data_IF_846298566798
#
_entry.id   IF_846298566798
#
_cell.length_a   1.000
_cell.length_b   1.000
_cell.length_c   1.000
_cell.angle_alpha   90.00
_cell.angle_beta   90.00
_cell.angle_gamma   90.00
#
_symmetry.space_group_name_H-M   'P 1'
#
loop_
_entity.id
_entity.type
_entity.pdbx_description
1 polymer ?
#
# COMPACT_ATOMS: atom_id res chain seq x y z
N UNK A 1 44.76 -46.20 52.17
CA UNK A 1 43.84 -46.79 52.98
C UNK A 1 43.19 -45.55 53.96
N UNK A 2 42.52 -44.34 53.73
CA UNK A 2 41.17 -44.62 52.58
C UNK A 2 40.69 -43.01 51.66
N UNK A 3 40.94 -43.33 50.31
CA UNK A 3 40.24 -42.38 49.35
C UNK A 3 39.27 -41.65 49.37
N UNK A 4 39.02 -40.18 49.51
CA UNK A 4 38.33 -39.72 48.04
C UNK A 4 37.16 -39.05 48.65
N UNK A 5 37.24 -37.74 48.89
CA UNK A 5 36.18 -36.60 48.08
C UNK A 5 34.58 -36.14 48.31
N UNK A 6 35.03 -35.52 49.15
CA UNK A 6 33.83 -34.53 48.69
C UNK A 6 32.52 -34.68 47.17
N UNK A 7 31.49 -34.85 47.37
CA UNK A 7 31.00 -34.67 46.20
C UNK A 7 29.08 -34.23 46.69
N UNK A 8 28.97 -33.05 45.78
CA UNK A 8 27.61 -32.39 45.83
C UNK A 8 26.51 -32.24 46.82
N UNK A 9 26.34 -31.79 47.31
CA UNK A 9 25.16 -31.15 48.35
C UNK A 9 24.91 -29.67 47.23
N UNK A 10 25.14 -29.24 46.23
CA UNK A 10 23.95 -28.41 45.18
C UNK A 10 22.83 -28.79 46.02
N UNK A 11 22.08 -27.77 46.29
CA UNK A 11 20.68 -27.41 46.75
C UNK A 11 20.05 -27.67 45.69
N UNK A 12 18.98 -28.55 45.29
CA UNK A 12 18.00 -28.41 44.31
C UNK A 12 16.93 -27.30 44.82
N UNK A 13 16.47 -26.05 44.28
CA UNK A 13 15.51 -25.45 44.92
C UNK A 13 14.49 -26.24 44.26
N UNK A 14 13.73 -26.47 45.03
CA UNK A 14 12.35 -26.90 44.87
C UNK A 14 11.05 -26.07 44.72
N UNK A 15 11.08 -25.62 43.74
CA UNK A 15 10.25 -24.34 43.36
C UNK A 15 8.74 -25.32 43.54
N UNK A 16 7.84 -23.95 44.03
CA UNK A 16 6.92 -24.68 44.14
C UNK A 16 5.93 -24.64 42.99
N UNK A 17 4.82 -25.43 42.96
CA UNK A 17 4.19 -25.96 41.13
C UNK A 17 4.18 -24.47 40.77
N UNK A 18 3.60 -23.51 41.50
CA UNK A 18 3.04 -21.99 41.31
C UNK A 18 4.33 -21.08 40.76
N UNK A 19 5.48 -21.46 41.41
CA UNK A 19 6.66 -20.93 40.83
C UNK A 19 7.51 -21.19 39.60
N UNK A 20 7.11 -22.11 39.28
CA UNK A 20 7.44 -23.03 38.10
C UNK A 20 6.89 -22.47 36.48
N UNK A 21 5.21 -22.37 37.16
CA UNK A 21 4.38 -22.05 36.16
C UNK A 21 4.87 -20.13 35.75
N UNK A 22 5.23 -19.75 37.00
CA UNK A 22 5.49 -18.54 36.90
C UNK A 22 6.99 -17.85 35.82
N UNK A 23 7.61 -18.86 35.94
CA UNK A 23 8.87 -18.92 35.26
C UNK A 23 9.02 -19.08 33.83
N UNK A 24 7.62 -20.01 33.95
CA UNK A 24 7.68 -20.28 31.86
C UNK A 24 6.99 -19.23 31.90
N UNK A 25 5.94 -18.74 32.44
CA UNK A 25 5.13 -17.55 31.89
C UNK A 25 5.83 -16.19 31.97
N UNK A 26 7.29 -16.16 32.36
CA UNK A 26 8.43 -15.28 32.04
C UNK A 26 9.52 -15.16 31.13
N UNK A 27 9.39 -16.67 30.26
CA UNK A 27 10.08 -17.08 29.35
C UNK A 27 9.13 -16.90 28.17
N UNK A 28 8.14 -17.10 28.33
CA UNK A 28 7.08 -16.76 26.89
C UNK A 28 6.85 -15.52 26.91
N UNK A 29 6.86 -14.49 27.89
CA UNK A 29 6.87 -13.26 28.16
C UNK A 29 8.22 -12.55 27.42
N UNK A 30 9.43 -12.91 27.97
CA UNK A 30 10.39 -12.95 27.32
C UNK A 30 10.94 -12.89 25.52
N UNK A 31 10.98 -14.20 25.46
CA UNK A 31 10.66 -14.09 24.13
C UNK A 31 9.77 -13.43 22.96
N UNK A 32 8.35 -13.10 23.36
CA UNK A 32 7.58 -12.44 22.91
C UNK A 32 7.72 -10.58 22.88
N UNK A 33 8.23 -10.24 23.81
CA UNK A 33 8.55 -8.92 23.82
C UNK A 33 9.90 -8.84 22.46
N UNK A 34 10.94 -9.74 22.94
CA UNK A 34 11.80 -9.53 22.06
C UNK A 34 11.46 -10.02 20.35
N UNK A 35 10.97 -10.55 19.89
CA UNK A 35 10.73 -10.62 18.66
C UNK A 35 9.18 -9.49 17.85
N UNK A 36 8.74 -8.99 18.93
CA UNK A 36 7.63 -7.74 18.59
C UNK A 36 8.60 -6.73 18.45
N UNK A 37 9.63 -6.38 19.36
CA UNK A 37 10.67 -5.12 19.06
C UNK A 37 11.52 -5.25 17.69
N UNK A 38 12.01 -6.72 17.57
CA UNK A 38 12.79 -7.42 16.31
C UNK A 38 12.11 -6.55 15.12
N UNK A 39 10.65 -7.31 14.54
CA UNK A 39 9.69 -7.12 13.73
C UNK A 39 9.15 -5.70 13.77
N UNK A 40 9.46 -5.00 14.76
CA UNK A 40 9.30 -3.50 14.79
C UNK A 40 10.65 -2.61 14.44
N UNK A 41 11.73 -2.96 14.31
CA UNK A 41 12.92 -2.44 13.91
C UNK A 41 13.41 -2.73 12.62
N UNK A 42 12.69 -3.69 12.25
CA UNK A 42 12.56 -4.15 10.67
C UNK A 42 12.03 -2.77 10.25
N UNK A 43 10.32 -2.91 10.25
CA UNK A 43 9.48 -2.05 9.85
C UNK A 43 9.74 -0.77 10.17
N UNK A 44 10.76 -0.40 11.00
CA UNK A 44 11.16 1.06 11.10
C UNK A 44 12.28 1.79 10.28
N UNK A 45 13.34 0.94 10.10
CA UNK A 45 14.17 0.84 8.87
C UNK A 45 13.38 1.15 7.25
N UNK A 46 12.59 0.36 6.99
CA UNK A 46 11.78 0.82 5.75
C UNK A 46 11.27 2.18 5.61
N UNK A 47 10.16 2.40 7.15
CA UNK A 47 10.08 3.97 7.17
C UNK A 47 11.01 4.99 6.93
N UNK A 48 12.36 4.67 7.27
CA UNK A 48 13.31 5.57 7.52
C UNK A 48 13.80 5.93 6.28
N UNK A 49 14.27 4.68 6.00
CA UNK A 49 15.13 4.59 4.27
C UNK A 49 14.88 4.04 3.26
N UNK A 50 13.37 3.18 2.94
CA UNK A 50 12.81 2.97 1.98
C UNK A 50 11.94 4.11 1.72
N UNK A 51 11.08 4.76 2.36
CA UNK A 51 10.08 5.90 2.50
C UNK A 51 10.74 7.36 2.83
N UNK A 52 11.75 7.20 3.36
CA UNK A 52 11.92 8.52 3.99
C UNK A 52 10.85 9.42 4.92
N UNK A 53 9.89 8.39 5.40
CA UNK A 53 8.84 9.13 6.37
C UNK A 53 9.53 9.28 7.73
N UNK A 54 9.81 10.22 8.30
CA UNK A 54 10.00 10.80 9.60
C UNK A 54 8.72 10.26 11.02
N UNK A 55 8.08 10.56 10.15
CA UNK A 55 6.65 10.21 11.06
C UNK A 55 6.23 8.89 10.85
N UNK A 56 6.26 8.32 10.19
CA UNK A 56 6.35 6.80 10.41
C UNK A 56 7.73 6.16 10.86
N UNK A 57 8.18 6.82 11.00
CA UNK A 57 9.47 6.02 11.55
C UNK A 57 9.52 6.01 13.28
N UNK A 58 9.13 7.42 13.55
CA UNK A 58 8.78 7.73 14.91
C UNK A 58 7.49 6.98 15.55
N UNK A 59 6.68 6.27 14.81
CA UNK A 59 5.81 5.71 15.01
C UNK A 59 6.13 4.40 15.39
N UNK A 60 6.78 3.79 14.75
CA UNK A 60 7.61 2.36 14.82
C UNK A 60 8.64 2.62 16.05
N UNK A 61 9.42 3.34 16.60
CA UNK A 61 10.35 3.47 17.64
C UNK A 61 9.12 3.75 18.85
N UNK A 62 8.06 4.60 19.21
CA UNK A 62 7.40 4.86 19.51
C UNK A 62 6.50 3.20 20.19
N UNK A 63 6.51 2.95 19.21
CA UNK A 63 5.88 1.29 19.75
C UNK A 63 6.92 0.57 19.82
N UNK A 64 7.83 0.16 19.72
CA UNK A 64 8.78 -0.39 19.94
C UNK A 64 9.68 -0.16 21.68
N UNK A 65 9.42 1.65 21.69
CA UNK A 65 9.64 2.09 22.94
C UNK A 65 8.75 1.51 24.24
N UNK A 66 7.33 1.98 24.17
CA UNK A 66 6.39 1.19 24.63
C UNK A 66 6.55 -0.76 24.83
N UNK A 67 6.70 -1.59 24.19
CA UNK A 67 7.13 -2.69 24.19
C UNK A 67 8.12 -2.92 25.27
N UNK A 68 9.60 -1.98 25.17
CA UNK A 68 10.49 -2.33 25.98
C UNK A 68 10.54 -2.32 27.80
N UNK A 69 9.50 -0.94 28.22
CA UNK A 69 9.06 -0.66 29.10
C UNK A 69 8.46 -1.68 30.03
N UNK A 70 7.96 -2.73 29.48
CA UNK A 70 7.71 -4.05 30.29
C UNK A 70 8.48 -5.20 29.92
N UNK A 71 9.53 -4.69 29.47
CA UNK A 71 10.81 -6.22 29.29
C UNK A 71 11.18 -5.71 30.69
N UNK A 72 10.66 -6.13 32.09
CA UNK A 72 11.42 -6.45 33.43
C UNK A 72 12.82 -6.93 33.44
N UNK A 73 14.22 -6.47 34.13
CA UNK A 73 15.25 -7.19 34.67
C UNK A 73 14.73 -8.86 34.29
N UNK A 74 13.84 -9.21 35.53
CA UNK A 74 13.31 -10.77 35.90
C UNK A 74 13.20 -11.22 35.11
N UNK A 75 12.04 -10.65 34.33
CA UNK A 75 11.81 -11.29 32.49
C UNK A 75 12.88 -11.58 31.71
N UNK A 76 13.86 -10.80 31.76
CA UNK A 76 14.96 -10.60 30.91
C UNK A 76 15.72 -12.09 31.34
N UNK A 77 16.03 -12.41 32.45
CA UNK A 77 16.66 -13.16 33.17
C UNK A 77 16.16 -14.44 33.39
N UNK A 78 15.16 -14.61 32.64
CA UNK A 78 14.41 -15.62 32.92
C UNK A 78 14.15 -17.16 31.89
N UNK A 79 14.57 -16.29 30.55
CA UNK A 79 15.13 -17.19 29.26
C UNK A 79 16.49 -17.71 29.68
N UNK A 80 16.65 -19.27 29.07
CA UNK A 80 17.96 -19.93 28.44
C UNK A 80 17.73 -20.19 27.71
N UNK A 81 18.01 -18.86 26.46
CA UNK A 81 18.09 -19.46 25.26
C UNK A 81 18.48 -20.30 24.57
N UNK A 82 19.49 -21.14 24.86
CA UNK A 82 20.23 -22.53 24.36
C UNK A 82 19.68 -23.62 24.96
N UNK A 83 18.83 -23.53 26.25
CA UNK A 83 18.15 -24.54 26.45
C UNK A 83 16.29 -24.33 26.17
N UNK A 84 16.00 -23.50 25.09
CA UNK A 84 14.91 -23.38 25.03
C UNK A 84 14.30 -24.43 23.59
N UNK A 85 12.98 -24.95 23.98
CA UNK A 85 12.88 -26.03 23.09
C UNK A 85 12.12 -25.45 21.77
N UNK A 86 12.76 -25.77 20.75
CA UNK A 86 11.95 -25.15 19.45
C UNK A 86 12.52 -24.10 18.90
N UNK A 87 14.13 -24.17 19.72
CA UNK A 87 14.70 -23.10 18.74
C UNK A 87 15.25 -23.34 16.89
N UNK A 88 15.40 -24.78 16.88
CA UNK A 88 16.20 -25.37 15.83
C UNK A 88 14.90 -25.62 14.36
N UNK A 89 13.63 -25.37 15.05
CA UNK A 89 12.15 -25.10 14.09
C UNK A 89 12.19 -24.19 12.98
N UNK A 90 12.49 -24.28 11.67
CA UNK A 90 12.57 -23.44 10.97
C UNK A 90 11.72 -23.67 9.77
N UNK A 91 10.46 -22.94 9.12
CA UNK A 91 10.08 -23.17 7.70
C UNK A 91 10.58 -22.82 6.47
N UNK A 92 10.69 -23.68 5.38
CA UNK A 92 11.48 -23.46 4.03
C UNK A 92 11.15 -22.22 3.50
N UNK A 93 10.07 -21.91 3.74
CA UNK A 93 9.43 -19.97 3.15
C UNK A 93 10.21 -18.99 4.51
N UNK A 94 10.76 -19.26 5.20
CA UNK A 94 11.65 -18.22 6.10
C UNK A 94 12.70 -17.96 5.48
N UNK A 95 13.42 -18.97 4.56
CA UNK A 95 14.41 -18.50 4.01
C UNK A 95 14.77 -17.72 2.48
N UNK A 96 13.44 -17.46 1.77
CA UNK A 96 13.54 -16.94 1.19
C UNK A 96 12.57 -15.14 1.39
N UNK A 97 12.34 -14.69 0.32
CA UNK A 97 11.71 -13.06 0.85
C UNK A 97 11.65 -12.49 -0.68
N UNK A 98 10.43 -13.09 -1.47
CA UNK A 98 10.48 -12.77 -2.99
C UNK A 98 9.97 -11.02 -3.64
N UNK A 99 10.00 -10.32 -2.16
CA UNK A 99 9.71 -8.91 -2.10
C UNK A 99 10.03 -7.97 -0.79
N UNK A 100 10.15 -6.86 -1.17
CA UNK A 100 10.21 -5.96 0.40
C UNK A 100 8.24 -5.96 1.06
N UNK A 101 7.30 -5.96 -0.11
CA UNK A 101 6.16 -6.61 0.44
C UNK A 101 5.69 -7.22 1.08
N UNK A 102 6.32 -8.81 1.23
CA UNK A 102 6.82 -9.73 1.63
C UNK A 102 7.40 -9.85 2.95
N UNK A 103 8.54 -9.13 2.61
CA UNK A 103 9.60 -8.70 3.92
C UNK A 103 8.32 -8.07 5.01
N UNK A 104 7.76 -6.75 4.75
CA UNK A 104 7.43 -6.41 5.64
C UNK A 104 5.91 -7.14 5.68
N UNK A 105 4.91 -7.62 5.25
CA UNK A 105 4.16 -8.19 5.97
C UNK A 105 4.75 -9.94 6.73
N UNK A 106 5.43 -10.49 6.53
CA UNK A 106 5.68 -11.49 7.22
C UNK A 106 6.67 -10.84 8.19
N UNK A 107 7.18 -9.10 8.99
CA UNK A 107 6.62 -9.02 9.90
C UNK A 107 6.02 -8.46 10.74
N UNK A 108 5.20 -7.99 9.94
CA UNK A 108 3.49 -7.76 10.81
C UNK A 108 3.09 -8.58 11.05
N UNK A 109 2.93 -9.89 10.59
CA UNK A 109 2.74 -10.76 11.16
C UNK A 109 3.45 -11.57 12.64
N UNK A 110 4.44 -11.33 12.13
CA UNK A 110 5.50 -11.62 13.75
C UNK A 110 4.53 -11.09 15.17
N UNK A 111 4.95 -9.38 14.66
CA UNK A 111 4.88 -8.78 15.65
C UNK A 111 3.45 -9.10 15.99
N UNK A 112 2.27 -9.09 15.45
CA UNK A 112 0.51 -9.47 15.71
C UNK A 112 0.78 -10.09 16.35
N UNK A 113 1.53 -11.63 16.27
CA UNK A 113 1.31 -12.94 17.25
C UNK A 113 1.86 -12.72 18.52
N UNK A 114 3.42 -11.96 18.73
CA UNK A 114 3.92 -11.53 19.70
C UNK A 114 3.04 -11.19 20.41
N UNK A 115 2.36 -9.65 19.91
CA UNK A 115 1.26 -8.76 20.94
C UNK A 115 0.25 -9.91 21.29
N UNK A 116 -0.12 -10.66 20.42
CA UNK A 116 -1.64 -11.48 21.07
C UNK A 116 -0.94 -12.61 22.10
N UNK A 117 0.32 -12.71 22.21
CA UNK A 117 1.05 -13.54 23.16
C UNK A 117 1.17 -12.68 24.50
N UNK A 118 1.67 -11.71 24.13
CA UNK A 118 1.62 -10.53 25.26
C UNK A 118 0.71 -10.15 25.98
N UNK A 119 -0.70 -10.05 25.18
CA UNK A 119 -1.78 -9.71 25.61
C UNK A 119 -2.47 -10.65 26.92
N UNK A 120 -2.51 -11.87 26.07
CA UNK A 120 -2.95 -12.70 27.00
C UNK A 120 -1.99 -13.27 28.20
N UNK A 121 -1.17 -13.69 27.53
CA UNK A 121 -0.14 -13.96 29.09
C UNK A 121 0.11 -13.19 30.17
N UNK A 122 0.34 -11.47 29.41
CA UNK A 122 0.34 -10.47 29.82
C UNK A 122 -0.51 -10.15 31.72
N UNK A 123 -1.90 -10.51 31.03
CA UNK A 123 -2.62 -10.82 32.53
C UNK A 123 -2.28 -11.75 32.96
N UNK A 124 -1.65 -12.78 33.45
CA UNK A 124 -1.70 -13.22 35.07
C UNK A 124 -0.40 -12.23 35.23
N UNK A 125 0.18 -11.25 34.73
CA UNK A 125 1.40 -10.70 35.72
C UNK A 125 0.91 -9.33 36.01
N UNK A 126 0.17 -8.82 34.96
CA UNK A 126 -0.22 -7.36 35.33
C UNK A 126 -1.78 -7.22 34.20
N UNK A 127 -2.51 -6.57 34.70
CA UNK A 127 -3.79 -6.99 33.82
C UNK A 127 -3.83 -5.34 33.01
N UNK A 128 -2.90 -4.72 33.52
CA UNK A 128 -2.70 -3.62 32.87
C UNK A 128 -1.86 -3.86 31.63
N UNK A 129 -0.76 -4.60 31.76
CA UNK A 129 0.22 -5.40 30.48
C UNK A 129 -1.14 -5.87 29.57
N UNK A 130 -2.30 -6.53 29.94
CA UNK A 130 -2.72 -7.06 28.71
C UNK A 130 -3.88 -5.86 28.02
N UNK A 131 -3.87 -5.17 28.90
CA UNK A 131 -4.80 -3.74 27.98
C UNK A 131 -3.74 -3.32 27.13
N UNK A 132 -2.54 -2.83 27.65
CA UNK A 132 -1.47 -2.30 26.61
C UNK A 132 -1.45 -3.00 25.66
N UNK A 133 -0.94 -4.31 25.51
CA UNK A 133 -0.60 -4.70 24.18
C UNK A 133 -2.16 -5.39 23.22
N UNK A 134 -3.44 -5.59 23.55
CA UNK A 134 -4.22 -4.65 23.39
C UNK A 134 -4.82 -3.62 22.63
N UNK A 135 -4.29 -3.03 22.94
CA UNK A 135 -4.22 -1.12 22.19
C UNK A 135 -2.94 -1.42 21.29
N UNK A 136 -1.54 -1.65 21.59
CA UNK A 136 -0.99 -1.54 20.72
C UNK A 136 -1.20 -2.34 19.43
N UNK A 137 -1.80 -4.04 19.46
CA UNK A 137 -2.56 -4.50 18.59
C UNK A 137 -3.06 -3.89 17.22
N UNK A 138 -3.92 -2.87 17.74
CA UNK A 138 -4.65 -1.88 16.97
C UNK A 138 -4.29 -0.96 16.26
N UNK A 139 -3.04 -0.29 17.34
CA UNK A 139 -1.62 0.52 16.74
C UNK A 139 -1.08 0.02 15.41
N UNK A 140 -0.46 -1.56 15.28
CA UNK A 140 -0.03 -2.12 14.53
C UNK A 140 -0.64 -2.42 13.20
N UNK A 141 -1.91 -2.83 13.09
CA UNK A 141 -2.90 -3.05 12.29
C UNK A 141 -3.00 -2.00 11.72
N UNK A 142 -3.51 -0.79 12.23
CA UNK A 142 -3.28 0.57 11.80
C UNK A 142 -2.19 1.29 10.48
N UNK A 143 -0.92 0.59 11.51
CA UNK A 143 0.33 1.05 10.51
C UNK A 143 0.63 -0.06 9.46
N UNK A 144 0.39 -1.22 9.93
CA UNK A 144 0.44 -1.91 8.43
C UNK A 144 -0.10 -1.46 7.37
N UNK A 145 -1.70 -1.41 7.77
CA UNK A 145 -2.63 -1.04 6.45
C UNK A 145 -2.56 0.58 5.85
N UNK A 146 -1.62 1.68 6.58
CA UNK A 146 -0.82 2.98 6.34
C UNK A 146 0.65 2.38 5.13
N UNK A 147 1.23 1.15 5.54
CA UNK A 147 2.57 1.32 4.93
C UNK A 147 2.04 0.52 3.80
N UNK A 148 0.71 -0.59 3.44
CA UNK A 148 0.52 -0.76 2.43
C UNK A 148 -0.08 -0.19 1.37
N UNK A 149 -0.51 0.73 2.09
CA UNK A 149 -0.97 1.95 0.92
C UNK A 149 -0.62 3.10 0.58
N UNK A 150 0.81 3.04 1.15
CA UNK A 150 2.08 3.93 0.84
C UNK A 150 2.16 3.47 -0.65
N UNK A 151 2.40 2.77 -0.81
CA UNK A 151 3.08 1.97 -2.54
C UNK A 151 2.17 2.64 -3.30
N UNK A 152 0.95 2.27 -2.87
CA UNK A 152 0.00 3.01 -4.38
C UNK A 152 0.35 4.50 -4.22
N UNK A 153 0.09 4.43 -3.42
CA UNK A 153 0.18 6.20 -3.30
C UNK A 153 1.51 7.03 -4.34
N UNK A 154 3.11 6.32 -3.34
CA UNK A 154 3.82 6.48 -4.16
C UNK A 154 4.04 6.50 -6.01
N UNK A 155 3.58 5.32 -6.18
CA UNK A 155 3.62 4.60 -7.54
C UNK A 155 2.76 5.81 -8.33
N UNK A 156 1.83 6.25 -8.17
CA UNK A 156 0.31 7.22 -8.37
C UNK A 156 1.05 8.27 -8.45
N UNK A 157 1.94 8.86 -7.72
CA UNK A 157 2.60 10.04 -7.38
C UNK A 157 4.10 9.88 -8.33
N UNK A 158 4.69 8.96 -8.75
CA UNK A 158 5.78 8.73 -10.20
C UNK A 158 4.96 8.14 -11.30
N UNK A 159 3.99 7.93 -11.46
CA UNK A 159 3.20 7.85 -13.12
C UNK A 159 3.29 8.56 -13.42
N UNK A 160 3.69 9.25 -14.84
CA UNK A 160 3.77 10.32 -15.85
C UNK A 160 2.63 10.26 -16.69
N UNK A 161 2.04 8.86 -17.02
CA UNK A 161 1.32 8.22 -17.90
C UNK A 161 -0.21 8.16 -17.58
N UNK A 162 -0.96 8.28 -17.86
CA UNK A 162 -2.27 7.38 -17.12
C UNK A 162 -3.13 6.75 -18.16
N UNK A 163 -3.12 5.55 -18.75
CA UNK A 163 -3.73 4.92 -19.89
C UNK A 163 -4.86 5.02 -19.22
N UNK A 164 -6.49 5.40 -20.38
CA UNK A 164 -7.32 5.21 -19.82
C UNK A 164 -7.91 4.09 -20.81
N UNK A 165 -8.37 2.90 -20.95
CA UNK A 165 -8.88 1.52 -21.88
C UNK A 165 -9.78 2.38 -22.61
N UNK A 166 -9.89 1.62 -24.04
CA UNK A 166 -11.32 1.81 -24.59
C UNK A 166 -11.83 0.31 -25.38
N UNK A 167 -12.73 0.43 -25.60
CA UNK A 167 -13.28 -0.84 -26.20
C UNK A 167 -12.46 -0.87 -27.83
N UNK A 168 -11.55 -2.17 -27.77
CA UNK A 168 -10.53 -2.18 -29.11
C UNK A 168 -10.56 -3.76 -28.89
N UNK A 169 -10.29 -4.45 -30.04
CA UNK A 169 -10.77 -5.83 -30.39
C UNK A 169 -8.97 -6.70 -29.47
N UNK A 170 -8.31 -6.47 -29.85
CA UNK A 170 -6.90 -6.30 -29.01
C UNK A 170 -6.50 -6.28 -27.71
N UNK A 171 -7.70 -6.05 -26.71
CA UNK A 171 -7.80 -4.75 -25.61
C UNK A 171 -6.16 -5.37 -24.70
N UNK A 172 -6.25 -6.77 -24.49
CA UNK A 172 -5.10 -7.15 -23.83
C UNK A 172 -3.87 -7.25 -24.30
N UNK A 173 -3.69 -6.87 -25.37
CA UNK A 173 -2.40 -6.90 -26.09
C UNK A 173 -1.90 -5.59 -26.58
N UNK A 174 -2.90 -4.63 -26.52
CA UNK A 174 -2.62 -3.24 -26.35
C UNK A 174 -1.92 -2.99 -25.13
N UNK A 175 -3.34 -3.29 -23.95
CA UNK A 175 -2.14 -2.83 -22.82
C UNK A 175 -1.37 -3.38 -22.30
N UNK A 176 -0.59 -4.80 -22.20
CA UNK A 176 0.16 -5.35 -22.19
C UNK A 176 1.78 -4.95 -22.96
N UNK A 177 1.65 -4.03 -24.34
CA UNK A 177 2.57 -3.57 -25.21
C UNK A 177 2.26 -2.43 -24.39
N UNK A 178 1.52 -1.39 -24.09
CA UNK A 178 1.92 -0.43 -23.04
C UNK A 178 2.46 -0.33 -22.14
N UNK A 179 2.36 -1.67 -21.02
CA UNK A 179 2.92 -1.75 -19.70
C UNK A 179 4.37 -2.45 -20.36
N UNK A 180 4.95 -3.18 -20.97
CA UNK A 180 6.42 -3.22 -21.69
C UNK A 180 6.87 -1.61 -22.45
N UNK A 181 5.75 -0.85 -22.80
CA UNK A 181 6.59 0.28 -23.23
C UNK A 181 6.73 1.36 -21.61
N UNK A 182 6.59 1.01 -20.50
CA UNK A 182 6.88 1.45 -19.05
C UNK A 182 5.59 1.89 -18.90
N UNK A 183 4.61 1.85 -19.09
CA UNK A 183 3.18 2.06 -18.58
C UNK A 183 2.87 2.08 -16.93
N UNK A 184 2.74 2.76 -15.92
CA UNK A 184 2.30 2.24 -14.61
C UNK A 184 1.32 3.10 -14.00
N UNK A 185 0.44 3.05 -14.62
CA UNK A 185 -1.06 3.22 -14.74
C UNK A 185 -1.83 3.25 -15.29
N UNK A 186 -3.01 2.18 -14.90
CA UNK A 186 -4.03 1.84 -16.13
C UNK A 186 -5.40 2.17 -15.50
N UNK A 187 -5.95 2.88 -15.96
CA UNK A 187 -7.84 2.79 -15.76
C UNK A 187 -8.48 1.53 -17.07
N UNK A 188 -9.53 0.74 -16.81
CA UNK A 188 -10.11 -0.01 -17.55
C UNK A 188 -11.84 0.50 -17.45
N UNK A 189 -12.12 0.96 -18.33
CA UNK A 189 -13.40 1.63 -18.83
C UNK A 189 -13.94 1.04 -19.71
N UNK A 190 -14.88 0.51 -19.35
CA UNK A 190 -15.74 -0.24 -20.11
C UNK A 190 -17.37 0.11 -20.25
N UNK A 191 -18.09 0.59 -20.71
CA UNK A 191 -19.41 1.11 -20.27
C UNK A 191 -20.50 0.01 -21.21
N UNK A 192 -20.23 -1.09 -21.82
CA UNK A 192 -21.36 -1.00 -22.48
C UNK A 192 -21.00 -3.03 -22.42
N UNK A 193 -20.27 -3.61 -22.11
CA UNK A 193 -20.57 -4.63 -21.72
C UNK A 193 -21.36 -5.05 -20.62
N UNK A 194 -21.51 -6.06 -20.57
CA UNK A 194 -21.87 -7.06 -19.47
C UNK A 194 -21.10 -7.27 -18.83
N UNK A 195 -22.34 -7.65 -17.08
CA UNK A 195 -20.96 -7.52 -15.87
C UNK A 195 -20.24 -8.93 -15.70
N UNK A 196 -20.54 -9.91 -16.28
CA UNK A 196 -19.89 -10.95 -16.47
C UNK A 196 -18.35 -10.86 -17.19
N UNK A 197 -18.43 -10.43 -18.57
CA UNK A 197 -17.33 -10.14 -19.35
C UNK A 197 -16.95 -8.94 -18.63
N UNK A 198 -17.13 -8.11 -18.13
CA UNK A 198 -16.15 -6.72 -17.51
C UNK A 198 -15.90 -7.00 -16.05
N UNK A 199 -16.17 -8.39 -15.68
CA UNK A 199 -15.39 -8.96 -13.96
C UNK A 199 -14.22 -9.84 -14.83
N UNK A 200 -14.82 -10.50 -16.00
CA UNK A 200 -13.82 -11.52 -16.31
C UNK A 200 -12.59 -10.88 -16.67
N UNK A 201 -12.85 -9.58 -18.01
CA UNK A 201 -11.70 -8.95 -18.09
C UNK A 201 -10.92 -7.87 -16.91
N UNK A 202 -11.41 -7.58 -16.13
CA UNK A 202 -11.04 -6.75 -15.42
C UNK A 202 -10.06 -7.35 -14.93
N UNK A 203 -10.43 -8.33 -13.95
CA UNK A 203 -9.59 -9.44 -13.36
C UNK A 203 -8.08 -9.83 -13.95
N UNK A 204 -8.41 -9.99 -15.40
CA UNK A 204 -7.12 -10.22 -16.32
C UNK A 204 -6.38 -9.02 -16.12
N UNK A 205 -7.17 -8.21 -16.58
CA UNK A 205 -6.07 -6.91 -16.64
C UNK A 205 -5.88 -6.06 -15.34
N UNK A 206 -6.17 -6.31 -14.27
CA UNK A 206 -5.69 -6.68 -12.70
C UNK A 206 -4.70 -7.13 -12.62
N UNK A 207 -4.84 -8.35 -12.89
CA UNK A 207 -3.27 -9.32 -13.06
C UNK A 207 -2.30 -9.11 -13.38
N UNK A 208 -2.61 -8.69 -15.15
CA UNK A 208 -1.42 -8.24 -15.92
C UNK A 208 -0.71 -6.73 -15.29
N UNK A 209 -1.93 -6.05 -15.04
CA UNK A 209 -0.75 -5.00 -14.25
C UNK A 209 -0.07 -5.29 -12.95
N UNK A 210 -0.36 -5.89 -12.06
CA UNK A 210 0.66 -6.40 -11.04
C UNK A 210 1.67 -7.09 -11.38
N UNK A 211 1.84 -8.21 -12.14
CA UNK A 211 2.86 -8.53 -12.76
C UNK A 211 4.06 -7.93 -13.50
N UNK A 212 3.48 -6.63 -13.60
CA UNK A 212 4.31 -5.54 -14.55
C UNK A 212 4.57 -4.33 -13.19
N UNK A 213 4.06 -4.64 -12.13
CA UNK A 213 4.42 -3.15 -10.80
C UNK A 213 3.23 -2.68 -11.51
N UNK A 214 2.58 -2.28 -12.30
CA UNK A 214 1.96 -1.00 -12.40
C UNK A 214 0.36 -0.95 -11.72
N UNK A 215 -0.52 0.43 -11.67
CA UNK A 215 -1.33 0.29 -10.68
C UNK A 215 -2.84 0.53 -11.59
N UNK A 216 -4.08 -0.25 -11.39
CA UNK A 216 -5.46 -0.99 -12.04
C UNK A 216 -6.42 -0.31 -11.14
N UNK A 217 -7.29 0.70 -12.05
CA UNK A 217 -8.01 1.51 -11.93
C UNK A 217 -9.80 1.15 -12.42
N UNK A 218 -10.77 0.75 -11.76
CA UNK A 218 -11.93 1.12 -12.17
C UNK A 218 -12.22 2.36 -12.31
N UNK A 219 -13.09 2.33 -13.88
CA UNK A 219 -13.87 3.28 -14.05
C UNK A 219 -15.68 3.03 -13.43
N UNK A 220 -15.51 4.74 -12.56
CA UNK A 220 -17.18 4.51 -12.28
C UNK A 220 -17.69 3.53 -11.43
N UNK A 221 -17.52 1.86 -11.27
CA UNK A 221 -17.48 0.62 -10.30
C UNK A 221 -16.95 0.44 -9.43
N UNK A 222 -17.69 1.00 -7.73
CA UNK A 222 -16.84 0.78 -6.96
C UNK A 222 -17.06 -0.82 -6.43
N UNK A 223 -18.11 -1.52 -6.92
CA UNK A 223 -18.33 -2.77 -6.71
C UNK A 223 -17.50 -3.45 -7.37
N UNK A 224 -17.39 -2.92 -8.58
CA UNK A 224 -16.41 -4.20 -9.39
C UNK A 224 -14.98 -3.87 -9.07
N UNK A 225 -14.93 -2.84 -8.75
CA UNK A 225 -13.36 -2.51 -8.18
C UNK A 225 -12.93 -3.33 -6.97
N UNK A 226 -13.82 -3.61 -5.78
CA UNK A 226 -14.35 -4.66 -4.98
C UNK A 226 -13.85 -5.86 -5.56
N UNK A 227 -14.58 -6.78 -6.56
CA UNK A 227 -14.83 -7.26 -6.95
C UNK A 227 -13.62 -8.14 -7.46
N UNK A 228 -12.65 -7.60 -8.00
CA UNK A 228 -11.07 -7.74 -8.86
C UNK A 228 -10.11 -7.44 -7.99
N UNK A 229 -10.40 -6.89 -6.83
CA UNK A 229 -9.45 -6.20 -5.50
C UNK A 229 -8.42 -5.20 -6.68
N UNK A 230 -8.86 -4.28 -7.52
CA UNK A 230 -8.67 -3.29 -8.21
C UNK A 230 -7.73 -2.14 -7.47
N UNK A 231 -7.12 -1.52 -7.45
CA UNK A 231 -5.77 -0.51 -7.05
C UNK A 231 -7.03 0.81 -6.59
N UNK A 232 -7.93 0.85 -7.18
CA UNK A 232 -8.92 1.75 -6.82
C UNK A 232 -9.96 2.02 -7.65
N UNK A 233 -10.75 3.43 -7.56
CA UNK A 233 -11.75 4.28 -8.81
C UNK A 233 -11.17 5.14 -9.18
N UNK A 234 -11.90 5.44 -10.44
CA UNK A 234 -11.79 6.80 -10.86
C UNK A 234 -13.39 7.09 -10.84
N UNK A 235 -13.99 7.98 -10.52
CA UNK A 235 -15.28 8.63 -10.38
C UNK A 235 -15.59 10.24 -11.35
N UNK A 236 -16.28 10.04 -12.13
CA UNK A 236 -17.01 11.54 -12.64
C UNK A 236 -17.78 11.92 -12.01
N UNK A 237 -18.52 13.36 -12.59
CA UNK A 237 -19.02 13.98 -11.65
C UNK A 237 -20.56 14.08 -11.02
N UNK A 238 -21.44 12.84 -11.38
CA UNK A 238 -22.56 12.14 -11.42
C UNK A 238 -22.40 10.74 -10.88
N UNK A 239 -21.34 10.39 -10.88
CA UNK A 239 -21.04 8.76 -9.68
C UNK A 239 -21.30 9.07 -8.45
N UNK A 240 -20.68 7.81 -7.68
CA UNK A 240 -21.14 7.85 -6.31
C UNK A 240 -19.87 9.05 -5.47
N UNK A 241 -20.21 9.17 -4.54
CA UNK A 241 -19.81 10.57 -3.99
C UNK A 241 -18.26 9.45 -3.31
N UNK A 242 -17.39 10.39 -3.18
CA UNK A 242 -16.21 10.00 -3.10
C UNK A 242 -15.98 9.52 -1.27
N UNK A 243 -16.82 10.80 -0.51
CA UNK A 243 -17.37 9.79 0.66
C UNK A 243 -17.95 8.58 1.04
N UNK A 244 -18.31 8.29 0.50
CA UNK A 244 -19.57 6.59 -0.05
C UNK A 244 -18.46 5.70 -0.35
N UNK A 245 -17.91 6.53 -1.62
CA UNK A 245 -16.61 5.28 -2.29
C UNK A 245 -15.52 4.93 -0.85
N UNK A 246 -15.17 5.79 -0.23
CA UNK A 246 -13.89 5.48 0.82
C UNK A 246 -14.57 4.89 1.94
N UNK A 247 -15.88 4.79 2.24
CA UNK A 247 -16.50 3.68 3.12
C UNK A 247 -16.22 2.33 2.09
N UNK A 248 -16.53 2.26 1.07
CA UNK A 248 -16.45 1.06 1.00
C UNK A 248 -15.33 0.33 0.53
N UNK A 249 -14.63 1.10 0.08
CA UNK A 249 -13.21 0.91 0.07
C UNK A 249 -12.33 0.42 0.83
N UNK A 250 -12.46 1.50 1.64
CA UNK A 250 -11.60 1.39 2.98
C UNK A 250 -10.21 2.61 2.41
N UNK A 251 -9.50 2.58 3.82
CA UNK A 251 -8.41 4.14 3.42
C UNK A 251 -7.66 3.89 2.41
N UNK A 252 -7.08 2.93 2.24
CA UNK A 252 -5.90 2.61 1.45
C UNK A 252 -6.47 2.44 -0.39
N UNK A 253 -7.29 2.18 -0.69
CA UNK A 253 -7.78 2.06 -2.33
C UNK A 253 -7.84 3.49 -2.77
N UNK A 254 -7.15 4.05 -4.11
CA UNK A 254 -6.79 5.35 -4.35
C UNK A 254 -8.76 5.59 -5.49
N UNK A 255 -8.68 6.83 -4.85
CA UNK A 255 -10.17 7.28 -5.75
C UNK A 255 -9.61 8.76 -6.25
N UNK A 256 -10.11 8.66 -7.91
CA UNK A 256 -9.77 9.75 -8.96
C UNK A 256 -11.07 10.59 -9.00
N UNK A 257 -11.15 11.68 -8.78
CA UNK A 257 -11.93 12.45 -9.04
C UNK A 257 -11.94 13.09 -10.86
N UNK A 258 -12.51 13.06 -11.72
CA UNK A 258 -12.69 14.08 -13.63
C UNK A 258 -13.58 15.21 -12.77
N UNK A 259 -12.90 16.55 -13.47
CA UNK A 259 -12.73 18.10 -12.82
C UNK A 259 -12.33 18.42 -14.18
N UNK A 260 -13.34 19.18 -14.25
CA UNK A 260 -13.61 20.36 -15.68
C UNK A 260 -13.51 21.77 -15.36
N UNK A 261 -13.46 22.48 -13.83
CA UNK A 261 -13.16 23.73 -13.67
C UNK A 261 -12.33 23.79 -12.03
N UNK A 262 -12.40 24.90 -11.98
CA UNK A 262 -11.70 25.57 -10.65
C UNK A 262 -12.30 24.92 -8.88
N UNK A 263 -13.99 25.25 -9.60
CA UNK A 263 -14.71 24.90 -8.44
C UNK A 263 -14.66 23.28 -7.85
N UNK A 264 -14.68 22.48 -9.14
CA UNK A 264 -15.13 20.88 -9.07
C UNK A 264 -13.45 20.31 -8.69
N UNK A 265 -12.32 21.11 -8.86
CA UNK A 265 -10.89 20.75 -8.46
C UNK A 265 -10.82 20.82 -7.01
N UNK A 266 -11.16 22.34 -6.35
CA UNK A 266 -10.92 22.43 -4.98
C UNK A 266 -12.14 21.61 -4.29
N UNK A 267 -13.31 21.31 -4.01
CA UNK A 267 -14.73 20.50 -4.17
C UNK A 267 -13.63 18.83 -4.16
N UNK A 268 -13.54 18.03 -5.47
CA UNK A 268 -12.85 16.65 -5.08
C UNK A 268 -11.52 16.84 -3.89
N UNK A 269 -10.47 17.81 -4.11
CA UNK A 269 -9.39 17.66 -3.15
C UNK A 269 -10.76 18.10 -1.79
N UNK A 270 -11.16 18.58 -1.13
CA UNK A 270 -11.97 18.82 -0.39
C UNK A 270 -12.72 17.54 0.47
N UNK A 271 -13.13 17.20 -0.39
CA UNK A 271 -13.84 15.76 -0.53
C UNK A 271 -13.01 14.58 -0.48
N UNK A 272 -11.44 14.34 -0.35
CA UNK A 272 -10.54 13.74 0.08
C UNK A 272 -10.16 12.30 -0.79
N UNK A 273 -9.95 13.13 -2.62
CA UNK A 273 -9.52 12.61 -4.00
C UNK A 273 -8.24 12.68 -3.64
N UNK A 274 -7.72 11.33 -4.05
CA UNK A 274 -6.08 11.16 -3.70
C UNK A 274 -5.71 11.81 -5.37
N UNK A 275 -6.35 11.59 -6.48
CA UNK A 275 -5.48 12.46 -7.44
C UNK A 275 -7.17 12.64 -8.31
N UNK A 276 -6.98 13.80 -9.12
CA UNK A 276 -8.07 14.24 -9.98
C UNK A 276 -7.71 14.42 -11.67
N UNK A 277 -8.51 13.97 -12.68
CA UNK A 277 -8.58 14.46 -14.39
C UNK A 277 -8.80 15.82 -14.37
N UNK A 278 -7.91 16.23 -15.61
CA UNK A 278 -7.71 18.34 -15.48
C UNK A 278 -8.61 17.86 -16.75
N UNK A 279 -9.30 18.51 -17.65
CA UNK A 279 -9.84 17.74 -18.77
C UNK A 279 -11.73 18.01 -19.00
N UNK A 280 -12.05 18.26 -20.22
CA UNK A 280 -11.12 17.66 -21.07
C UNK A 280 -10.45 19.02 -21.95
N UNK A 281 -8.93 18.86 -21.62
CA UNK A 281 -8.13 19.78 -22.60
C UNK A 281 -8.53 20.07 -23.79
N UNK A 282 -8.69 19.49 -24.79
CA UNK A 282 -9.29 19.44 -26.18
C UNK A 282 -10.39 18.63 -26.21
N UNK A 283 -11.29 19.50 -27.03
CA UNK A 283 -12.81 18.80 -27.73
C UNK A 283 -12.65 17.32 -28.13
N UNK A 284 -13.04 16.73 -27.45
CA UNK A 284 -12.80 15.09 -27.61
C UNK A 284 -14.39 14.31 -28.18
N UNK A 285 -14.21 13.57 -28.84
CA UNK A 285 -15.89 12.60 -29.72
C UNK A 285 -16.21 11.75 -28.23
N UNK A 286 -15.13 10.67 -27.32
CA UNK A 286 -15.60 10.22 -26.02
C UNK A 286 -16.42 10.75 -25.14
N UNK A 287 -16.58 11.93 -25.25
CA UNK A 287 -17.94 13.08 -24.53
C UNK A 287 -18.74 13.91 -25.32
N UNK A 288 -19.20 13.38 -26.39
CA UNK A 288 -19.98 14.53 -27.24
C UNK A 288 -20.67 15.65 -26.12
N UNK A 289 -20.43 17.17 -26.56
CA UNK A 289 -21.40 18.07 -25.88
C UNK A 289 -21.10 18.54 -24.63
N UNK A 290 -19.45 18.33 -23.94
CA UNK A 290 -18.95 19.16 -23.16
C UNK A 290 -17.67 20.26 -23.65
N UNK A 291 -18.36 21.15 -23.61
CA UNK A 291 -16.93 22.30 -24.10
C UNK A 291 -15.47 21.89 -23.32
N UNK A 292 -14.22 22.22 -24.52
CA UNK A 292 -13.03 21.73 -23.60
C UNK A 292 -12.63 22.77 -22.52
N UNK A 293 -12.12 22.24 -21.14
CA UNK A 293 -11.42 23.41 -20.47
C UNK A 293 -10.36 24.06 -20.47
N UNK A 294 -9.77 23.88 -21.87
CA UNK A 294 -8.57 24.16 -22.35
C UNK A 294 -7.96 24.76 -21.55
N UNK A 295 -6.03 24.97 -21.90
CA UNK A 295 -5.02 25.23 -21.40
C UNK A 295 -5.05 25.94 -20.12
N UNK A 296 -6.07 26.77 -20.17
CA UNK A 296 -6.21 27.66 -18.60
C UNK A 296 -6.47 27.26 -17.77
N UNK A 297 -7.48 26.04 -17.65
CA UNK A 297 -7.66 24.91 -16.70
C UNK A 297 -6.40 24.17 -16.25
N UNK A 298 -5.45 23.71 -17.27
CA UNK A 298 -4.18 23.06 -16.62
C UNK A 298 -3.38 24.10 -16.03
N UNK A 299 -2.95 25.32 -16.63
CA UNK A 299 -2.07 25.78 -15.54
C UNK A 299 -2.54 26.59 -14.43
N UNK A 300 -4.01 26.56 -14.02
CA UNK A 300 -4.76 26.46 -12.70
C UNK A 300 -4.37 25.27 -12.14
N UNK A 301 -4.49 24.20 -12.60
CA UNK A 301 -3.70 22.96 -11.92
C UNK A 301 -2.84 23.53 -11.09
N UNK A 302 -1.87 23.38 -12.15
CA UNK A 302 0.04 23.62 -12.16
C UNK A 302 0.01 24.32 -10.70
N UNK A 303 -1.13 25.25 -10.60
CA UNK A 303 -0.41 26.81 -9.93
C UNK A 303 -0.90 26.04 -8.04
N UNK A 304 -2.18 25.22 -8.44
CA UNK A 304 -2.97 24.73 -6.87
C UNK A 304 -3.33 23.85 -6.33
N UNK A 305 -2.97 22.48 -7.15
CA UNK A 305 -3.08 21.43 -7.01
C UNK A 305 -2.15 20.38 -5.80
N UNK A 306 -2.76 20.32 -5.19
CA UNK A 306 -1.44 19.60 -3.88
C UNK A 306 -1.44 18.31 -3.66
N UNK A 307 -2.33 17.41 -4.61
CA UNK A 307 -2.61 16.52 -5.08
C UNK A 307 -1.66 16.44 -6.93
N UNK A 308 -1.83 14.72 -6.88
CA UNK A 308 -1.95 14.15 -7.73
C UNK A 308 -2.86 14.58 -9.09
N UNK A 309 -2.53 15.02 -10.44
CA UNK A 309 -3.10 15.50 -11.49
C UNK A 309 -3.01 15.21 -12.68
N UNK A 310 -3.66 14.72 -13.62
CA UNK A 310 -3.17 14.29 -15.12
C UNK A 310 -4.47 15.00 -16.04
N UNK A 311 -3.55 16.04 -16.57
CA UNK A 311 -4.23 16.60 -17.70
C UNK A 311 -4.57 15.56 -18.64
N UNK A 312 -6.19 15.39 -19.03
CA UNK A 312 -6.96 14.21 -20.05
C UNK A 312 -7.63 15.06 -20.95
N UNK A 313 -7.75 14.44 -22.23
CA UNK A 313 -8.71 15.01 -22.96
C UNK A 313 -8.36 15.72 -24.48
N UNK A 314 -8.44 14.58 -25.59
CA UNK A 314 -7.43 15.08 -26.99
C UNK A 314 -6.53 15.26 -27.03
N UNK A 315 -5.63 15.05 -26.09
CA UNK A 315 -4.18 14.55 -26.05
C UNK A 315 -3.62 13.52 -26.81
N UNK A 316 -2.41 13.79 -27.72
CA UNK A 316 -1.79 12.62 -28.47
C UNK A 316 -0.68 13.54 -28.42
N UNK A 317 0.57 12.81 -29.75
CA UNK A 317 1.75 12.92 -29.74
C UNK A 317 1.85 14.47 -30.20
N UNK A 318 0.95 14.83 -31.45
CA UNK A 318 0.64 16.24 -31.98
C UNK A 318 0.81 17.30 -31.07
N UNK A 319 0.25 17.41 -29.62
CA UNK A 319 -0.10 18.25 -29.21
C UNK A 319 0.38 18.38 -27.16
N UNK A 320 1.12 17.31 -27.47
CA UNK A 320 1.78 16.88 -25.61
C UNK A 320 2.28 17.93 -25.33
N UNK A 321 3.09 18.40 -25.99
CA UNK A 321 3.92 19.90 -25.47
C UNK A 321 2.63 21.19 -25.10
N UNK A 322 2.25 21.61 -25.66
CA UNK A 322 1.18 22.79 -25.61
C UNK A 322 0.93 22.64 -24.09
N UNK A 323 0.40 21.19 -23.70
CA UNK A 323 0.08 20.94 -22.66
C UNK A 323 1.13 21.04 -21.36
N UNK A 324 2.14 19.90 -21.53
CA UNK A 324 3.59 20.64 -20.98
C UNK A 324 4.00 21.85 -20.70
N UNK A 325 4.09 22.38 -21.38
CA UNK A 325 4.02 24.00 -21.26
C UNK A 325 3.51 24.80 -20.33
N UNK A 326 1.88 24.53 -20.15
CA UNK A 326 0.69 24.85 -19.38
C UNK A 326 0.99 24.43 -18.06
N UNK A 327 2.17 23.60 -18.22
CA UNK A 327 2.32 23.04 -16.51
C UNK A 327 2.20 21.42 -16.12
N UNK A 328 2.06 20.97 -16.99
CA UNK A 328 1.25 19.53 -17.13
C UNK A 328 2.86 18.70 -16.90
N UNK A 329 2.96 18.21 -15.53
CA UNK A 329 3.71 17.27 -15.09
C UNK A 329 3.60 15.60 -15.56
N UNK A 330 1.86 15.27 -15.46
CA UNK A 330 1.35 14.26 -15.91
C UNK A 330 -0.02 14.45 -16.99
N UNK A 331 -0.16 13.47 -17.77
CA UNK A 331 -1.51 13.09 -18.60
C UNK A 331 -2.01 11.80 -19.40
N UNK A 332 -3.11 11.61 -18.92
CA UNK A 332 -3.95 11.02 -19.01
C UNK A 332 -4.25 10.82 -20.85
N UNK A 333 -4.31 9.24 -21.60
CA UNK A 333 -4.32 9.66 -22.67
C UNK A 333 -5.03 8.02 -23.29
N UNK A 334 -6.19 8.11 -23.97
CA UNK A 334 -6.97 6.95 -24.42
C UNK A 334 -6.60 6.45 -25.70
N UNK A 335 -7.00 7.56 -26.96
CA UNK A 335 -6.94 6.61 -28.12
C UNK A 335 -5.70 6.71 -28.69
N UNK A 336 -4.66 7.85 -28.34
CA UNK A 336 -3.14 7.87 -29.15
C UNK A 336 -2.43 6.64 -28.59
N UNK A 337 -2.69 5.66 -27.79
CA UNK A 337 -2.01 4.94 -27.36
C UNK A 337 -3.49 2.86 -27.85
N UNK A 338 -4.47 3.37 -27.44
CA UNK A 338 -5.30 2.41 -27.79
C UNK A 338 -5.65 1.82 -28.90
N UNK A 339 -4.95 2.87 -29.90
CA UNK A 339 -5.64 2.58 -30.98
C UNK A 339 -4.18 3.18 -32.14
N UNK A 340 -3.48 2.78 -31.40
CA UNK A 340 -1.77 2.74 -32.19
C UNK A 340 -1.38 1.44 -32.39
N UNK A 341 -0.91 1.62 -33.82
CA UNK A 341 -0.11 0.32 -34.41
C UNK A 341 0.98 -0.29 -33.48
N UNK A 342 1.63 0.88 -32.50
CA UNK A 342 3.13 0.18 -32.20
C UNK A 342 2.90 1.00 -30.53
N UNK A 343 1.94 0.36 -29.53
CA UNK A 343 1.46 0.95 -28.33
C UNK A 343 2.48 0.82 -27.34
N UNK A 344 3.70 0.04 -27.77
CA UNK A 344 4.99 0.19 -26.95
C UNK A 344 5.80 1.56 -27.45
N UNK A 345 5.99 2.03 -28.44
CA UNK A 345 6.73 2.90 -28.83
C UNK A 345 6.17 4.03 -28.87
N UNK A 346 4.66 4.35 -28.52
CA UNK A 346 4.25 5.46 -28.25
C UNK A 346 3.71 5.51 -26.90
N UNK A 347 3.75 4.89 -25.96
CA UNK A 347 3.82 4.93 -24.85
C UNK A 347 5.41 5.37 -24.35
N UNK A 348 6.62 4.55 -24.71
CA UNK A 348 7.58 5.43 -24.91
C UNK A 348 7.90 6.80 -25.09
N UNK A 349 7.27 7.29 -25.86
CA UNK A 349 7.14 8.73 -26.39
C UNK A 349 6.91 9.32 -25.56
N UNK A 350 5.48 9.23 -25.13
CA UNK A 350 4.86 9.95 -23.82
C UNK A 350 5.57 10.25 -22.62
N UNK A 351 6.54 8.70 -22.02
CA UNK A 351 7.07 9.09 -21.08
C UNK A 351 7.95 10.09 -21.23
N UNK A 352 8.83 9.60 -22.53
CA UNK A 352 10.27 10.91 -22.68
C UNK A 352 9.74 11.90 -22.65
N UNK A 353 8.91 12.26 -22.99
CA UNK A 353 8.27 14.05 -23.56
C UNK A 353 8.11 14.39 -22.36
N UNK A 354 7.57 13.75 -20.85
CA UNK A 354 6.95 14.13 -19.72
C UNK A 354 8.54 14.11 -18.76
N UNK A 355 9.22 13.61 -19.12
CA UNK A 355 10.74 13.37 -18.51
C UNK A 355 11.84 14.48 -18.87
N UNK A 356 11.73 14.98 -20.03
CA UNK A 356 12.28 16.06 -20.71
C UNK A 356 11.86 17.61 -19.39
N UNK A 357 13.29 17.70 -18.47
CA UNK A 357 13.06 19.15 -17.78
C UNK A 357 13.86 20.26 -18.74
#
# INVERSE_FOLDING_TARGET
MFMIKAHNQIQSQIHSPAQQVQQVVYRILDANLDRAREGLRIIEEWCRFGLNDASLAETCKHLRQEVSKWHTPQIRAARDTPGDPGTALSHPQEEERSSMTALLQANFCRVQEALRVLEEYGKLEDANMGKVFKQMRYQVYSLESTLMGFHRHQLLWRSPLYLVSSPVDNLFEAVEASLKGGLTLLQYREKTADDIIRIERAKKLCQLCHDYGALFIINDRVDLALAVDADGVHLGQQDMPIAVARQLLGPQKLIGRSTTNSHEMQRAISEGADYIGVGPVYETPTKAGKAAAGLDYVKYAAKNSPIPWFAIGGIDTSNINDVIDAGAQRVAVVRSIMQAEQPTLVTQYFISQLYRK
#
